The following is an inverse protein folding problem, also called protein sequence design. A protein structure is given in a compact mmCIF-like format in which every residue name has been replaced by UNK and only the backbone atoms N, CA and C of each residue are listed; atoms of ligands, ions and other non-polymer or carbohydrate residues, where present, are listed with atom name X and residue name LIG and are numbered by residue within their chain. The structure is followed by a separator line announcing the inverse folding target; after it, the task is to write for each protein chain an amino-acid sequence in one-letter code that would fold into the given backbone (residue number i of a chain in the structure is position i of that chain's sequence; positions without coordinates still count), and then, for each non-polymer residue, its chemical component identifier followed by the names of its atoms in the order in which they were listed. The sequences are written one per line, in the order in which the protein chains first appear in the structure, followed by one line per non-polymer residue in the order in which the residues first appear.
data_IF_047081674683
#
_entry.id   IF_047081674683
#
_cell.length_a   1.000
_cell.length_b   1.000
_cell.length_c   1.000
_cell.angle_alpha   90.00
_cell.angle_beta   90.00
_cell.angle_gamma   90.00
#
_symmetry.space_group_name_H-M   'P 1'
#
loop_
_entity.id
_entity.type
_entity.pdbx_description
1 polymer ?
#
# COMPACT_ATOMS: atom_id res chain seq x y z
N UNK A 1 -22.07 -38.22 33.28
CA UNK A 1 -21.70 -38.15 31.86
C UNK A 1 -21.39 -36.81 31.83
N UNK A 2 -20.01 -36.46 32.00
CA UNK A 2 -19.49 -35.12 32.24
C UNK A 2 -18.05 -35.23 31.29
N UNK A 3 -17.73 -36.47 30.39
CA UNK A 3 -16.13 -36.25 29.85
C UNK A 3 -16.60 -35.79 28.71
N UNK A 4 -17.86 -35.68 28.32
CA UNK A 4 -18.13 -35.26 26.81
C UNK A 4 -18.04 -33.70 26.69
N UNK A 5 -18.71 -33.17 27.49
CA UNK A 5 -18.74 -31.60 27.82
C UNK A 5 -17.19 -30.52 28.02
N UNK A 6 -16.18 -31.51 28.66
CA UNK A 6 -14.94 -31.30 28.47
C UNK A 6 -14.31 -30.90 27.12
N UNK A 7 -14.19 -32.10 25.87
CA UNK A 7 -14.24 -31.94 24.97
C UNK A 7 -14.49 -31.11 23.80
N UNK A 8 -15.65 -31.01 23.95
CA UNK A 8 -16.83 -29.87 23.29
C UNK A 8 -15.89 -28.67 23.44
N UNK A 9 -15.53 -28.10 24.96
CA UNK A 9 -14.93 -26.67 25.32
C UNK A 9 -13.39 -26.63 25.04
N UNK A 10 -12.63 -27.54 24.48
CA UNK A 10 -11.46 -27.48 23.89
C UNK A 10 -11.37 -27.00 22.42
N UNK A 11 -12.54 -26.82 21.79
CA UNK A 11 -12.82 -26.85 19.77
C UNK A 11 -12.78 -25.00 20.26
N UNK A 12 -11.42 -24.77 20.48
CA UNK A 12 -10.86 -22.98 20.14
C UNK A 12 -11.41 -22.82 18.65
N UNK A 13 -12.47 -21.75 18.40
CA UNK A 13 -12.81 -21.23 17.00
C UNK A 13 -12.16 -20.58 16.86
N UNK A 14 -10.62 -21.03 16.10
CA UNK A 14 -9.73 -20.01 14.90
C UNK A 14 -11.24 -19.38 13.95
N UNK A 15 -11.25 -18.41 14.16
CA UNK A 15 -11.91 -17.55 12.97
C UNK A 15 -10.56 -17.44 12.13
N UNK A 16 -10.85 -17.44 10.67
CA UNK A 16 -9.98 -17.38 9.76
C UNK A 16 -9.83 -15.83 9.82
N UNK A 17 -7.85 -15.30 10.15
CA UNK A 17 -7.86 -14.76 10.00
C UNK A 17 -7.67 -13.90 8.53
N UNK A 18 -8.76 -13.06 8.26
CA UNK A 18 -8.86 -12.35 6.48
C UNK A 18 -7.90 -11.33 6.92
N UNK A 19 -6.84 -11.38 6.47
CA UNK A 19 -5.83 -10.88 6.00
C UNK A 19 -6.42 -9.61 5.40
N UNK A 20 -6.13 -7.84 5.57
CA UNK A 20 -6.77 -6.98 4.89
C UNK A 20 -6.66 -7.08 3.03
N UNK A 21 -7.07 -7.38 2.31
CA UNK A 21 -6.44 -7.52 1.11
C UNK A 21 -8.05 -6.90 0.24
N UNK A 22 -8.12 -5.58 0.80
CA UNK A 22 -8.80 -4.33 0.27
C UNK A 22 -7.48 -3.23 -0.03
N UNK A 23 -6.48 -3.52 0.28
CA UNK A 23 -5.20 -2.18 0.72
C UNK A 23 -5.46 -1.55 1.37
N UNK A 24 -6.43 -1.77 2.82
CA UNK A 24 -6.61 -0.45 3.75
C UNK A 24 -5.13 -0.21 4.85
N UNK A 25 -4.02 0.05 4.18
CA UNK A 25 -2.91 -0.36 4.40
C UNK A 25 -2.47 1.22 5.45
N UNK A 26 -3.33 1.46 6.46
CA UNK A 26 -3.06 3.25 7.28
C UNK A 26 -2.16 2.69 8.20
N UNK A 27 -1.67 1.55 8.42
CA UNK A 27 -0.72 1.14 9.86
C UNK A 27 0.64 1.44 9.20
N UNK A 28 0.37 1.86 7.45
CA UNK A 28 1.83 2.23 6.70
C UNK A 28 2.21 3.80 6.43
N UNK A 29 1.04 4.39 6.72
CA UNK A 29 0.79 5.98 6.26
C UNK A 29 1.95 6.66 7.08
N UNK A 30 2.61 6.27 8.43
CA UNK A 30 3.55 7.00 8.90
C UNK A 30 4.82 7.06 8.09
N UNK A 31 5.24 6.08 7.95
CA UNK A 31 7.01 5.67 7.51
C UNK A 31 6.73 5.25 6.19
N UNK A 32 5.77 4.69 5.77
CA UNK A 32 5.69 4.02 4.68
C UNK A 32 6.08 2.34 3.87
N UNK A 33 6.33 2.06 5.94
CA UNK A 33 7.07 0.69 5.90
C UNK A 33 5.69 -0.68 5.99
N UNK A 34 5.62 -1.49 4.82
CA UNK A 34 4.67 -2.31 5.25
C UNK A 34 5.05 -2.96 6.13
N UNK A 35 4.15 -3.26 7.25
CA UNK A 35 4.43 -4.08 8.73
C UNK A 35 4.17 -5.44 8.39
N UNK A 36 4.90 -6.08 7.85
CA UNK A 36 4.97 -7.60 7.09
C UNK A 36 6.10 -8.34 7.92
N UNK A 37 7.03 -7.61 8.55
CA UNK A 37 8.00 -8.32 9.06
C UNK A 37 8.88 -8.76 8.74
N UNK A 38 9.35 -7.93 7.70
CA UNK A 38 10.57 -8.19 6.73
C UNK A 38 11.81 -6.59 6.67
N UNK A 39 12.74 -7.06 6.70
CA UNK A 39 13.87 -5.67 6.32
C UNK A 39 13.66 -5.35 4.99
N UNK A 40 13.53 -3.72 4.72
CA UNK A 40 14.04 -2.92 3.32
C UNK A 40 14.98 -3.99 2.59
N UNK A 41 14.68 -4.29 1.33
CA UNK A 41 15.75 -5.07 0.66
C UNK A 41 16.55 -3.83 -0.41
N UNK A 42 17.72 -4.63 -0.08
CA UNK A 42 19.41 -3.69 -0.25
C UNK A 42 19.24 -3.78 -2.20
N UNK A 43 18.37 -4.89 -2.77
CA UNK A 43 18.77 -4.86 -4.03
C UNK A 43 17.85 -3.81 -4.77
N UNK A 44 18.56 -3.56 -6.00
CA UNK A 44 17.62 -2.48 -6.88
C UNK A 44 16.37 -2.52 -7.11
N UNK A 45 15.40 -2.13 -6.85
CA UNK A 45 13.74 -1.99 -6.86
C UNK A 45 13.49 -2.67 -8.25
N UNK A 46 12.67 -4.05 -8.28
CA UNK A 46 11.79 -4.93 -9.26
C UNK A 46 11.06 -3.62 -9.90
N UNK A 47 11.16 -2.95 -10.11
CA UNK A 47 10.07 -1.66 -10.31
C UNK A 47 10.76 0.00 -10.57
N UNK A 48 9.78 0.16 -11.87
CA UNK A 48 10.14 1.45 -11.83
C UNK A 48 8.87 2.58 -11.56
N UNK A 49 9.26 3.73 -11.14
CA UNK A 49 8.09 4.86 -10.90
C UNK A 49 8.72 5.81 -11.44
N UNK A 50 7.89 6.16 -12.82
CA UNK A 50 7.77 7.38 -14.05
C UNK A 50 6.63 8.52 -13.68
N UNK A 51 7.25 9.53 -14.67
CA UNK A 51 6.07 10.63 -14.61
C UNK A 51 6.09 11.37 -16.14
N UNK A 52 4.40 11.46 -16.26
CA UNK A 52 4.44 12.25 -17.61
C UNK A 52 5.42 13.48 -18.25
N UNK A 53 5.66 13.95 -17.07
CA UNK A 53 6.38 16.08 -17.05
C UNK A 53 6.84 15.51 -15.84
N UNK A 54 8.26 16.58 -16.06
CA UNK A 54 9.38 17.09 -14.96
C UNK A 54 9.06 18.48 -14.74
N UNK A 55 8.43 18.83 -14.85
CA UNK A 55 8.27 20.30 -14.77
C UNK A 55 6.64 20.67 -14.60
N UNK A 56 6.45 21.48 -13.66
CA UNK A 56 4.76 21.41 -13.00
C UNK A 56 4.47 22.88 -12.23
N UNK A 57 2.97 23.76 -12.75
CA UNK A 57 2.87 24.72 -11.64
C UNK A 57 1.47 24.04 -10.69
N UNK A 58 1.48 24.94 -9.37
CA UNK A 58 0.17 24.69 -8.98
C UNK A 58 -0.90 24.28 -9.32
N UNK A 59 -1.84 23.37 -9.08
CA UNK A 59 -3.29 23.13 -10.20
C UNK A 59 -2.50 22.10 -11.54
N UNK A 60 -1.79 22.07 -11.70
CA UNK A 60 -1.09 20.53 -12.67
C UNK A 60 -1.58 19.29 -12.02
N UNK A 61 -1.84 18.46 -13.04
CA UNK A 61 -2.13 16.90 -12.67
C UNK A 61 -1.26 16.22 -13.28
N UNK A 62 -0.18 15.54 -12.90
CA UNK A 62 1.17 14.78 -13.49
C UNK A 62 0.36 13.59 -13.55
N UNK A 63 0.54 12.57 -14.24
CA UNK A 63 0.46 11.06 -14.54
C UNK A 63 1.82 10.14 -13.98
N UNK A 64 1.59 9.52 -12.90
CA UNK A 64 1.96 8.26 -12.21
C UNK A 64 2.00 7.24 -12.76
N UNK A 65 3.54 6.87 -13.46
CA UNK A 65 3.48 5.34 -14.00
C UNK A 65 4.05 4.61 -13.17
N UNK A 66 3.33 3.85 -12.28
CA UNK A 66 4.23 2.38 -11.56
C UNK A 66 4.68 1.08 -12.42
N UNK A 67 5.70 0.32 -12.66
CA UNK A 67 5.64 0.02 -13.79
C UNK A 67 6.55 -1.61 -12.99
N UNK A 68 6.37 -2.97 -13.74
CA UNK A 68 8.01 -3.79 -13.21
C UNK A 68 8.41 -3.66 -13.91
N UNK A 69 10.33 -3.91 -13.66
CA UNK A 69 11.51 -3.45 -14.03
C UNK A 69 11.64 -4.60 -14.98
N UNK A 70 11.59 -5.70 -14.63
CA UNK A 70 12.09 -6.96 -14.91
C UNK A 70 11.33 -7.91 -15.43
N UNK A 71 11.53 -8.48 -16.85
CA UNK A 71 11.11 -9.16 -17.73
C UNK A 71 10.95 -11.03 -17.05
N UNK A 72 11.09 -11.62 -15.87
CA UNK A 72 10.33 -12.57 -15.56
C UNK A 72 8.85 -12.44 -14.92
N UNK A 73 8.18 -13.29 -14.88
CA UNK A 73 6.99 -13.15 -14.63
C UNK A 73 6.47 -12.37 -13.06
N UNK A 74 7.18 -11.42 -13.08
CA UNK A 74 7.04 -10.82 -11.67
C UNK A 74 5.54 -9.81 -11.53
N UNK A 75 5.00 -9.51 -10.98
CA UNK A 75 3.74 -8.62 -10.41
C UNK A 75 3.51 -8.32 -8.97
N UNK A 76 3.59 -7.20 -8.70
CA UNK A 76 2.98 -6.32 -7.67
C UNK A 76 1.77 -6.87 -6.68
N UNK A 77 1.47 -7.41 -5.68
CA UNK A 77 0.37 -7.69 -5.47
C UNK A 77 -0.31 -6.56 -4.68
N UNK A 78 0.20 -5.20 -4.63
CA UNK A 78 -0.13 -4.45 -3.78
C UNK A 78 0.80 -3.17 -3.95
N UNK A 79 0.65 -1.62 -3.96
CA UNK A 79 1.29 -0.48 -3.84
C UNK A 79 0.86 0.49 -2.85
N UNK A 80 1.78 1.06 -1.97
CA UNK A 80 1.09 2.72 -1.76
C UNK A 80 2.33 3.92 -2.23
N UNK A 81 1.80 4.64 -2.82
CA UNK A 81 2.26 5.79 -3.13
C UNK A 81 2.29 7.06 -2.51
N UNK A 82 2.95 7.81 -2.28
CA UNK A 82 2.80 9.08 -1.64
C UNK A 82 3.80 10.55 -2.02
N UNK A 83 3.18 11.03 -2.34
CA UNK A 83 3.94 12.56 -2.90
C UNK A 83 4.76 12.89 -1.76
N UNK A 84 6.07 13.68 -2.07
CA UNK A 84 6.67 14.39 -1.36
C UNK A 84 7.84 15.57 -1.72
N UNK A 85 7.39 16.41 -1.00
CA UNK A 85 8.38 17.91 -1.22
C UNK A 85 9.94 17.54 -1.55
N UNK A 86 10.83 17.09 -2.28
CA UNK A 86 12.15 17.13 -2.62
C UNK A 86 12.97 18.05 -1.71
N UNK A 87 12.78 18.84 -1.32
CA UNK A 87 13.14 20.04 -0.57
C UNK A 87 13.22 19.65 1.24
N UNK A 88 12.16 18.93 1.10
CA UNK A 88 11.76 18.73 2.98
C UNK A 88 10.89 17.47 2.98
N UNK A 89 11.88 16.15 2.63
CA UNK A 89 11.27 14.88 2.59
C UNK A 89 10.80 14.67 4.28
N UNK A 90 11.18 15.16 5.17
CA UNK A 90 10.83 14.60 6.37
C UNK A 90 9.70 15.47 6.81
N UNK A 91 8.76 16.07 5.78
CA UNK A 91 7.70 16.69 5.98
C UNK A 91 6.47 16.02 5.54
N UNK A 92 5.19 16.25 5.87
CA UNK A 92 3.99 15.70 5.59
C UNK A 92 3.99 15.50 3.86
N UNK A 93 3.08 14.45 3.39
CA UNK A 93 3.08 14.24 2.32
C UNK A 93 2.38 15.95 1.71
N UNK A 94 2.26 15.66 0.11
CA UNK A 94 2.35 16.92 -0.38
C UNK A 94 1.03 16.70 -1.30
N UNK A 95 0.28 17.48 -1.89
CA UNK A 95 -0.57 17.57 -3.18
C UNK A 95 -1.81 16.35 -2.85
N UNK A 96 -2.50 15.92 -4.03
CA UNK A 96 -3.68 15.13 -3.89
C UNK A 96 -3.41 14.35 -5.47
N UNK A 97 -4.14 13.15 -4.94
CA UNK A 97 -4.12 12.13 -5.91
C UNK A 97 -5.39 12.09 -6.39
N UNK A 98 -5.45 11.33 -8.00
CA UNK A 98 -6.75 11.37 -8.77
C UNK A 98 -6.94 9.73 -9.05
N UNK A 99 -7.85 8.99 -8.95
CA UNK A 99 -7.41 7.45 -9.25
C UNK A 99 -7.80 7.40 -10.30
N UNK A 100 -7.00 6.62 -11.43
CA UNK A 100 -6.91 6.03 -12.45
C UNK A 100 -7.53 5.27 -12.95
N UNK A 101 -7.78 3.78 -11.75
CA UNK A 101 -8.71 3.06 -12.01
C UNK A 101 -9.67 3.09 -10.44
N UNK A 102 -10.77 3.17 -10.64
CA UNK A 102 -11.02 3.09 -9.19
C UNK A 102 -11.33 1.56 -9.12
N UNK A 103 -11.30 0.35 -9.89
CA UNK A 103 -11.59 -0.85 -9.39
C UNK A 103 -10.25 -1.24 -9.03
N UNK A 104 -9.48 -0.91 -8.94
CA UNK A 104 -8.02 -1.77 -8.84
C UNK A 104 -7.22 -1.10 -7.88
N UNK A 105 -8.03 0.66 -7.26
CA UNK A 105 -7.19 0.74 -6.54
C UNK A 105 -8.02 2.10 -5.86
N UNK A 106 -7.12 2.38 -4.34
CA UNK A 106 -8.32 3.34 -3.72
C UNK A 106 -7.11 4.88 -3.54
N UNK A 107 -8.09 5.78 -2.60
CA UNK A 107 -7.26 6.51 -1.83
C UNK A 107 -7.20 6.61 -0.67
N UNK A 108 -6.20 6.39 0.44
CA UNK A 108 -6.20 6.42 1.49
C UNK A 108 -6.17 7.57 2.49
N UNK A 109 -7.10 8.12 3.51
CA UNK A 109 -6.74 9.18 4.01
C UNK A 109 -5.51 8.55 5.45
N UNK A 110 -4.46 9.36 4.98
CA UNK A 110 -3.08 9.54 5.74
C UNK A 110 -3.21 10.42 7.30
N UNK A 111 -4.37 10.86 7.66
CA UNK A 111 -4.10 11.82 8.72
C UNK A 111 -4.81 12.92 8.15
N UNK A 112 -4.20 13.97 7.71
CA UNK A 112 -4.43 15.29 6.87
C UNK A 112 -3.89 15.03 5.18
N UNK A 113 -3.40 13.95 5.26
CA UNK A 113 -2.88 13.85 3.56
C UNK A 113 -3.36 12.61 2.58
N UNK A 114 -3.32 12.66 1.98
CA UNK A 114 -3.84 11.54 0.89
C UNK A 114 -2.49 10.54 -0.02
N UNK A 115 -2.58 9.57 0.11
CA UNK A 115 -2.01 8.30 -0.40
C UNK A 115 -2.68 7.64 -1.55
N UNK A 116 -2.01 7.33 -2.59
CA UNK A 116 -2.81 6.40 -3.57
C UNK A 116 -2.29 4.41 -3.10
N UNK A 117 -3.57 3.75 -2.79
CA UNK A 117 -3.03 2.24 -2.90
C UNK A 117 -3.64 1.52 -3.77
N UNK A 118 -3.48 0.12 -3.68
CA UNK A 118 -4.17 -0.57 -4.53
C UNK A 118 -3.73 -2.07 -4.02
N UNK A 119 -4.47 -2.92 -3.26
CA UNK A 119 -3.78 -4.50 -3.32
C UNK A 119 -5.02 -5.53 -3.92
N UNK A 120 -4.22 -6.48 -4.55
CA UNK A 120 -5.39 -7.76 -5.61
C UNK A 120 -4.86 -8.63 -4.61
N UNK A 121 -5.72 -9.27 -4.46
CA UNK A 121 -6.03 -10.65 -3.68
C UNK A 121 -5.52 -11.84 -4.67
#
# INVERSE_FOLDING_TARGET
MWRWYFLMLLTGHVGPITGYSDGEVSIACGDMVPQHGHEPSPDPPPYNITVDKSTYSPGDNITVYLQVASSYRTFFKGFLIEARDAGKLTFSAVGSFILTDPLESQLLLCGHTQVYSSFTS
#
